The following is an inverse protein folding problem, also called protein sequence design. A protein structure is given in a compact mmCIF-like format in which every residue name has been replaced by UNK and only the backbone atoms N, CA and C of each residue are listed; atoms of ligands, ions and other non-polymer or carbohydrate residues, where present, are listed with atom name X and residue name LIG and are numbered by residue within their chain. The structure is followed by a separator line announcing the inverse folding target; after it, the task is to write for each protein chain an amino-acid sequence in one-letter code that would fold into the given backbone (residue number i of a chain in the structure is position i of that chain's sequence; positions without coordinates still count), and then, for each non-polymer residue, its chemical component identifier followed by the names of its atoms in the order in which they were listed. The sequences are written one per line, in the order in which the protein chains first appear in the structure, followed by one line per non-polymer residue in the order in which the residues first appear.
data_IF_204278696595
#
_entry.id   IF_204278696595
#
_cell.length_a   1.000
_cell.length_b   1.000
_cell.length_c   1.000
_cell.angle_alpha   90.00
_cell.angle_beta   90.00
_cell.angle_gamma   90.00
#
_symmetry.space_group_name_H-M   'P 1'
#
loop_
_entity.id
_entity.type
_entity.pdbx_description
1 polymer ?
#
# COMPACT_ATOMS: atom_id res chain seq x y z
N UNK A 1 -15.00 15.90 -13.96
CA UNK A 1 -14.39 14.70 -14.52
C UNK A 1 -13.19 14.46 -13.11
N UNK A 2 -13.44 13.84 -12.71
CA UNK A 2 -12.26 13.50 -11.74
C UNK A 2 -10.95 12.46 -12.01
N UNK A 3 -9.89 13.07 -12.45
CA UNK A 3 -9.12 12.17 -13.06
C UNK A 3 -7.54 12.11 -12.07
N UNK A 4 -6.87 10.69 -11.82
CA UNK A 4 -6.18 10.57 -10.81
C UNK A 4 -4.65 10.37 -11.97
N UNK A 5 -3.80 10.66 -11.36
CA UNK A 5 -2.41 10.41 -11.55
C UNK A 5 -2.05 9.06 -11.25
N UNK A 6 -1.71 7.71 -11.25
CA UNK A 6 -1.14 6.80 -10.98
C UNK A 6 0.57 6.33 -11.17
N UNK A 7 0.85 6.87 -10.41
CA UNK A 7 2.41 6.88 -10.43
C UNK A 7 2.89 5.09 -10.40
N UNK A 8 3.50 4.46 -11.34
CA UNK A 8 3.63 3.04 -11.61
C UNK A 8 2.87 1.94 -12.36
N UNK A 9 3.25 2.10 -13.26
CA UNK A 9 2.18 0.90 -14.41
C UNK A 9 2.39 -0.59 -14.45
N UNK A 10 2.79 -1.15 -13.43
CA UNK A 10 2.92 -2.69 -13.06
C UNK A 10 2.00 -3.16 -13.04
N UNK A 11 1.80 -4.66 -12.70
CA UNK A 11 0.39 -5.64 -12.52
C UNK A 11 0.29 -4.43 -11.28
N UNK A 12 0.57 -4.09 -10.15
CA UNK A 12 0.07 -3.63 -8.71
C UNK A 12 -0.61 -2.14 -9.45
N UNK A 13 0.28 -1.57 -10.50
CA UNK A 13 -0.64 -0.64 -11.21
C UNK A 13 -2.22 -0.72 -11.76
N UNK A 14 -2.21 -1.96 -11.99
CA UNK A 14 -3.98 -2.32 -12.69
C UNK A 14 -4.37 -2.22 -11.73
N UNK A 15 -3.95 -2.93 -10.29
CA UNK A 15 -5.06 -2.97 -9.34
C UNK A 15 -5.79 -1.70 -8.72
N UNK A 16 -4.90 -0.47 -8.78
CA UNK A 16 -4.65 0.54 -8.27
C UNK A 16 -5.82 1.16 -9.18
N UNK A 17 -5.66 0.95 -10.16
CA UNK A 17 -6.60 2.09 -11.06
C UNK A 17 -7.73 1.19 -11.88
N UNK A 18 -8.01 -0.21 -11.27
CA UNK A 18 -9.51 -0.92 -11.27
C UNK A 18 -10.38 -0.54 -9.92
N UNK A 19 -9.29 -0.32 -8.96
CA UNK A 19 -10.55 0.03 -7.60
C UNK A 19 -10.13 1.58 -7.51
N UNK A 20 -9.60 2.14 -8.61
CA UNK A 20 -10.08 3.76 -8.39
C UNK A 20 -11.29 4.32 -9.43
N UNK A 21 -11.24 3.22 -10.31
CA UNK A 21 -12.81 3.22 -11.07
C UNK A 21 -13.80 3.24 -10.24
N UNK A 22 -13.85 1.65 -9.71
CA UNK A 22 -14.76 1.47 -8.87
C UNK A 22 -15.20 2.31 -7.59
N UNK A 23 -14.59 3.15 -7.25
CA UNK A 23 -14.48 4.05 -5.85
C UNK A 23 -15.11 5.66 -6.68
N UNK A 24 -15.06 5.57 -7.95
CA UNK A 24 -15.72 7.01 -8.61
C UNK A 24 -15.03 7.48 -9.10
N UNK A 25 -13.46 7.57 -9.60
CA UNK A 25 -12.89 8.14 -10.34
C UNK A 25 -13.01 8.23 -11.98
N UNK A 26 -13.41 8.65 -12.62
CA UNK A 26 -13.57 9.16 -14.32
C UNK A 26 -12.80 9.00 -15.07
N UNK A 27 -11.23 9.28 -14.91
CA UNK A 27 -10.22 9.35 -15.50
C UNK A 27 -8.77 8.72 -14.90
N UNK A 28 -8.39 7.93 -15.24
CA UNK A 28 -7.17 7.81 -14.46
C UNK A 28 -5.76 7.32 -15.59
N UNK A 29 -4.85 8.23 -15.32
CA UNK A 29 -3.89 8.04 -16.04
C UNK A 29 -2.42 7.38 -15.53
N UNK A 30 -1.19 7.06 -16.27
CA UNK A 30 -0.29 6.61 -15.80
C UNK A 30 0.76 7.20 -16.03
N UNK A 31 1.48 7.09 -14.90
CA UNK A 31 3.13 8.15 -14.81
C UNK A 31 3.58 6.67 -14.81
N UNK A 32 5.25 6.74 -15.51
CA UNK A 32 6.24 5.36 -15.13
C UNK A 32 7.72 6.08 -15.75
N UNK A 33 8.59 5.30 -15.34
CA UNK A 33 10.49 5.74 -15.42
C UNK A 33 10.36 5.44 -16.36
N UNK A 34 9.78 4.33 -16.96
CA UNK A 34 10.20 3.25 -18.66
C UNK A 34 9.35 4.29 -19.47
N UNK A 35 8.94 5.17 -19.61
CA UNK A 35 8.02 5.95 -20.53
C UNK A 35 9.52 6.88 -20.96
N UNK A 36 9.30 7.01 -22.47
CA UNK A 36 8.34 6.50 -23.35
C UNK A 36 8.28 5.47 -23.84
N UNK A 37 9.60 4.33 -23.33
CA UNK A 37 9.67 3.23 -23.68
C UNK A 37 7.88 1.82 -23.99
N UNK A 38 7.29 3.04 -22.58
CA UNK A 38 5.85 2.25 -22.15
C UNK A 38 5.31 3.03 -22.25
N UNK A 39 3.96 3.20 -22.90
CA UNK A 39 3.10 3.68 -23.11
C UNK A 39 1.30 3.60 -22.75
N UNK A 40 1.94 2.23 -22.38
CA UNK A 40 0.38 2.09 -21.67
C UNK A 40 0.29 0.70 -20.45
N UNK A 41 -0.60 0.54 -20.02
CA UNK A 41 -0.90 -0.51 -19.10
C UNK A 41 -2.33 -0.92 -19.07
N UNK A 42 -2.02 -1.97 -19.80
CA UNK A 42 -3.79 -2.39 -20.34
C UNK A 42 -4.48 -1.61 -20.87
N UNK A 43 -5.36 -0.75 -20.88
CA UNK A 43 -6.24 -0.12 -21.40
C UNK A 43 -6.11 1.56 -20.87
N UNK A 44 -5.46 1.71 -20.01
CA UNK A 44 -5.19 2.65 -19.25
C UNK A 44 -3.47 3.38 -20.09
N UNK A 45 -3.82 4.63 -20.33
CA UNK A 45 -2.59 5.17 -20.84
C UNK A 45 -1.31 5.02 -20.33
N UNK A 46 -0.42 5.49 -20.21
CA UNK A 46 1.32 6.14 -19.98
C UNK A 46 1.15 7.11 -20.03
N UNK A 47 1.31 8.48 -19.48
CA UNK A 47 1.57 9.55 -20.41
C UNK A 47 2.70 10.71 -19.94
N UNK A 48 3.17 9.89 -19.22
CA UNK A 48 4.83 10.52 -18.70
C UNK A 48 5.71 9.89 -17.65
N UNK A 49 6.65 9.99 -17.53
CA UNK A 49 7.81 9.82 -15.91
C UNK A 49 7.21 10.55 -15.10
N UNK A 50 8.11 10.09 -14.01
CA UNK A 50 7.88 10.85 -12.65
C UNK A 50 8.27 12.29 -12.17
N UNK A 51 8.67 13.03 -13.46
CA UNK A 51 9.24 14.13 -13.61
C UNK A 51 8.16 14.65 -14.26
N UNK A 52 7.57 14.82 -15.58
CA UNK A 52 5.96 15.06 -16.02
C UNK A 52 5.55 14.79 -15.27
N UNK A 53 4.78 14.23 -14.67
CA UNK A 53 4.09 14.17 -13.68
C UNK A 53 4.37 15.39 -12.34
N UNK A 54 5.80 15.55 -11.45
CA UNK A 54 5.67 16.56 -11.03
C UNK A 54 5.37 17.96 -11.48
N UNK A 55 5.88 18.20 -12.80
CA UNK A 55 5.79 19.30 -13.29
C UNK A 55 4.52 19.89 -13.96
N UNK A 56 3.06 18.86 -13.66
CA UNK A 56 2.00 19.31 -13.89
C UNK A 56 0.96 18.46 -12.85
N UNK A 57 1.12 18.69 -11.61
CA UNK A 57 0.37 17.96 -10.39
C UNK A 57 -0.85 18.61 -10.72
N UNK A 58 -1.29 20.25 -11.41
CA UNK A 58 -2.40 20.78 -11.12
C UNK A 58 -3.35 20.01 -12.27
N UNK A 59 -2.77 19.39 -13.39
CA UNK A 59 -3.37 18.76 -14.52
C UNK A 59 -4.37 17.26 -13.76
N UNK A 60 -4.36 17.22 -12.04
CA UNK A 60 -5.10 15.69 -11.63
C UNK A 60 -5.64 16.72 -10.56
N UNK A 61 -6.68 15.68 -10.21
CA UNK A 61 -7.40 16.20 -8.72
C UNK A 61 -6.75 15.47 -7.69
N UNK A 62 -6.21 13.96 -7.94
CA UNK A 62 -5.42 13.33 -7.07
C UNK A 62 -4.21 12.63 -7.72
N UNK A 63 -3.08 12.21 -7.13
CA UNK A 63 -1.98 11.43 -7.48
C UNK A 63 -2.08 10.05 -6.26
N UNK A 64 -2.06 8.66 -6.91
CA UNK A 64 -1.42 7.40 -5.96
C UNK A 64 -0.20 7.30 -6.32
N UNK A 65 0.24 6.44 -5.36
CA UNK A 65 1.67 5.74 -6.18
C UNK A 65 1.47 4.05 -6.04
N UNK A 66 1.45 3.58 -7.43
CA UNK A 66 1.02 2.17 -7.59
C UNK A 66 2.75 1.62 -7.71
N UNK A 67 3.25 1.06 -6.65
CA UNK A 67 4.70 0.56 -6.61
C UNK A 67 4.64 -0.11 -5.64
N UNK A 68 4.82 -1.48 -5.93
CA UNK A 68 5.12 -2.55 -4.60
C UNK A 68 5.98 -2.50 -3.79
N UNK A 69 7.66 -2.14 -4.35
CA UNK A 69 8.48 -1.86 -3.09
C UNK A 69 8.48 -0.81 -2.38
N UNK A 70 8.58 -1.28 -1.16
CA UNK A 70 8.10 -0.35 -0.39
C UNK A 70 9.29 0.99 -0.42
N UNK A 71 10.50 0.76 -0.71
CA UNK A 71 11.16 2.11 -0.43
C UNK A 71 10.96 2.93 -1.43
N UNK A 72 11.09 2.40 -2.80
CA UNK A 72 10.90 3.64 -4.16
C UNK A 72 9.16 4.02 -3.35
N UNK A 73 8.50 3.38 -3.21
CA UNK A 73 6.94 3.80 -2.75
C UNK A 73 7.00 4.79 -1.85
N UNK A 74 7.69 4.61 -1.21
CA UNK A 74 8.03 5.99 0.16
C UNK A 74 8.90 7.21 -0.24
N UNK A 75 9.67 6.75 -1.20
CA UNK A 75 10.37 8.06 -1.39
C UNK A 75 9.50 8.65 -2.60
N UNK A 76 9.02 8.02 -3.23
CA UNK A 76 7.92 8.73 -4.07
C UNK A 76 7.00 9.12 -3.52
N UNK A 77 6.34 9.02 -2.66
CA UNK A 77 5.28 9.25 -2.30
C UNK A 77 5.43 10.50 -1.26
N UNK A 78 6.43 10.65 -0.58
CA UNK A 78 7.25 11.84 0.13
C UNK A 78 7.65 13.21 -0.99
N UNK A 79 8.05 12.51 -2.16
CA UNK A 79 8.45 13.82 -3.21
C UNK A 79 7.12 14.43 -3.73
N UNK A 80 6.22 13.46 -3.90
CA UNK A 80 4.99 14.09 -4.36
C UNK A 80 3.98 14.82 -3.23
N UNK A 81 4.32 14.25 -2.05
CA UNK A 81 3.29 15.19 -0.96
C UNK A 81 4.09 16.46 -0.84
N UNK A 82 5.48 16.09 -0.74
CA UNK A 82 6.59 17.51 -0.62
C UNK A 82 6.29 18.57 -2.23
N UNK A 83 5.44 18.28 -2.69
CA UNK A 83 5.27 18.84 -4.59
C UNK A 83 3.70 19.74 -4.40
N UNK A 84 3.31 19.17 -2.90
CA UNK A 84 1.68 19.78 -3.09
C UNK A 84 0.56 18.99 -3.56
N UNK A 85 1.24 17.51 -4.15
CA UNK A 85 -0.14 16.28 -4.64
C UNK A 85 -1.11 16.26 -3.47
N UNK A 86 -2.37 16.29 -3.55
CA UNK A 86 -3.24 15.85 -2.69
C UNK A 86 -3.16 14.39 -3.36
N UNK A 87 -3.10 13.55 -1.87
CA UNK A 87 -2.67 11.88 -2.42
C UNK A 87 -4.11 11.53 -1.51
N UNK A 88 -5.07 10.78 -2.11
CA UNK A 88 -6.90 10.14 -1.06
C UNK A 88 -6.01 8.86 -0.71
N UNK A 89 -6.23 8.81 0.58
CA UNK A 89 -7.05 7.35 0.97
C UNK A 89 -7.83 6.58 -0.16
N UNK A 90 -7.52 5.81 -0.51
CA UNK A 90 -8.53 4.93 -1.83
C UNK A 90 -8.69 3.58 -1.53
N UNK A 91 -9.81 3.59 -1.09
CA UNK A 91 -10.23 1.52 -0.34
C UNK A 91 -11.40 1.31 -1.20
N UNK A 92 -11.46 0.47 -1.95
CA UNK A 92 -11.91 -0.32 -2.12
C UNK A 92 -13.54 -0.48 -1.98
N UNK A 93 -14.75 -0.66 -2.45
CA UNK A 93 -16.08 -0.79 -1.93
C UNK A 93 -16.26 -2.33 -1.14
N UNK A 94 -15.63 -3.11 -1.92
CA UNK A 94 -15.84 -4.11 -0.62
C UNK A 94 -15.16 -4.59 0.25
N UNK A 95 -14.05 -3.50 0.39
CA UNK A 95 -13.39 -3.94 1.72
C UNK A 95 -14.65 -3.12 3.38
N UNK A 96 -13.90 -3.90 4.46
CA UNK A 96 -14.64 -3.08 5.40
C UNK A 96 -13.35 -2.18 5.92
N UNK A 97 -13.67 -1.15 6.15
CA UNK A 97 -12.88 -0.17 7.19
C UNK A 97 -13.60 0.71 8.08
N UNK A 98 -12.85 0.30 9.57
CA UNK A 98 -13.74 0.67 10.72
C UNK A 98 -13.74 2.39 10.59
N UNK A 99 -14.38 3.34 10.94
CA UNK A 99 -14.87 4.43 11.16
C UNK A 99 -14.00 5.12 12.72
N UNK A 100 -13.66 4.28 12.93
CA UNK A 100 -12.72 4.51 14.25
C UNK A 100 -11.25 4.01 13.87
N UNK A 101 -10.70 4.02 12.73
CA UNK A 101 -9.41 3.62 12.51
C UNK A 101 -9.12 4.75 11.72
N UNK A 102 -7.81 5.46 11.94
CA UNK A 102 -6.82 6.05 10.88
C UNK A 102 -5.72 5.58 10.09
N UNK A 103 -6.05 6.06 8.40
CA UNK A 103 -5.75 5.99 7.53
C UNK A 103 -4.20 6.99 6.43
N UNK A 104 -3.28 6.91 6.80
CA UNK A 104 -2.55 7.63 6.61
C UNK A 104 -2.23 8.03 4.68
N UNK A 105 -2.35 9.59 4.17
CA UNK A 105 -2.65 9.85 2.87
C UNK A 105 -1.55 8.68 1.99
N UNK A 106 -1.98 8.67 0.35
CA UNK A 106 -1.78 7.20 -0.12
C UNK A 106 -1.92 5.86 -0.09
N UNK A 107 -2.01 5.74 1.21
CA UNK A 107 -2.54 4.20 1.59
C UNK A 107 -3.80 3.59 0.66
N UNK A 108 -3.81 2.34 0.27
CA UNK A 108 -4.85 1.78 -0.29
C UNK A 108 -5.37 0.19 0.23
N UNK A 109 -6.44 -0.13 0.22
CA UNK A 109 -7.21 -1.17 1.02
C UNK A 109 -8.10 -1.64 -0.29
N UNK A 110 -7.49 -2.66 -0.71
CA UNK A 110 -8.22 -3.88 -1.64
C UNK A 110 -9.56 -4.48 -1.47
N UNK A 111 -9.83 -4.68 -2.20
CA UNK A 111 -10.94 -5.84 -2.37
C UNK A 111 -10.90 -6.97 -1.07
N UNK A 112 -12.08 -6.67 -0.44
CA UNK A 112 -12.53 -7.90 0.97
C UNK A 112 -11.02 -7.75 2.20
N UNK A 113 -10.18 -6.55 1.70
CA UNK A 113 -9.71 -6.56 3.09
C UNK A 113 -10.51 -5.88 4.34
N UNK A 114 -9.41 -6.06 5.67
CA UNK A 114 -11.04 -5.89 6.89
C UNK A 114 -9.68 -4.70 7.55
N UNK A 115 -10.00 -3.48 8.01
CA UNK A 115 -8.95 -3.04 9.01
C UNK A 115 -10.14 -2.66 9.92
N UNK A 116 -9.88 -3.29 11.38
CA UNK A 116 -11.20 -2.98 12.75
C UNK A 116 -10.42 -1.68 13.27
N UNK A 117 -11.51 -1.73 14.45
CA UNK A 117 -11.20 -0.16 15.19
C UNK A 117 -9.70 0.07 15.82
N UNK A 118 -9.75 1.30 15.82
CA UNK A 118 -8.56 2.04 16.69
C UNK A 118 -7.02 1.52 16.31
N UNK A 119 -7.40 1.21 14.43
CA UNK A 119 -6.29 0.35 13.71
C UNK A 119 -5.28 2.22 13.46
N UNK A 120 -4.12 2.22 13.44
CA UNK A 120 -3.58 3.59 12.59
C UNK A 120 -3.07 2.94 11.64
N UNK A 121 -2.78 3.36 10.53
CA UNK A 121 -1.89 2.70 9.43
C UNK A 121 -1.19 4.41 8.80
N UNK A 122 -0.04 4.34 8.93
CA UNK A 122 0.89 5.03 8.13
C UNK A 122 0.55 5.67 6.79
N UNK A 123 1.12 6.54 6.31
CA UNK A 123 1.12 7.17 4.92
C UNK A 123 1.47 5.86 3.53
N UNK A 124 1.05 5.76 2.47
CA UNK A 124 1.80 4.78 1.50
C UNK A 124 1.33 3.52 1.87
N UNK A 125 0.52 2.84 2.32
CA UNK A 125 0.70 1.81 3.49
C UNK A 125 -0.42 1.01 1.69
N UNK A 126 -0.31 -0.59 1.88
CA UNK A 126 -1.12 -1.44 1.12
C UNK A 126 -1.67 -2.02 1.83
N UNK A 127 -2.88 -2.29 2.14
CA UNK A 127 -3.73 -3.56 2.80
C UNK A 127 -3.94 -4.11 1.74
N UNK A 128 -3.48 -5.21 1.15
CA UNK A 128 -4.35 -5.79 -0.01
C UNK A 128 -5.07 -7.33 0.11
N UNK A 129 -5.34 -7.51 -1.53
CA UNK A 129 -6.37 -7.94 -1.40
C UNK A 129 -7.01 -9.52 -0.37
N UNK A 130 -8.36 -9.30 0.20
CA UNK A 130 -8.46 -10.13 1.75
C UNK A 130 -7.61 -10.11 2.83
N UNK A 131 -6.56 -9.25 3.01
CA UNK A 131 -5.53 -9.00 3.72
C UNK A 131 -6.57 -8.20 5.47
N UNK A 132 -6.47 -8.61 6.60
CA UNK A 132 -6.99 -8.14 7.82
C UNK A 132 -5.78 -7.90 8.83
N UNK A 133 -6.50 -6.44 9.61
CA UNK A 133 -6.01 -5.94 10.21
C UNK A 133 -6.73 -6.08 11.56
N UNK A 134 -6.71 -6.69 12.65
CA UNK A 134 -7.32 -6.53 13.08
C UNK A 134 -7.00 -5.49 14.47
N UNK A 135 -8.18 -5.18 15.82
CA UNK A 135 -8.32 -3.96 16.48
C UNK A 135 -6.93 -3.44 16.94
N UNK A 136 -6.60 -2.45 17.11
CA UNK A 136 -5.37 -1.18 18.39
C UNK A 136 -4.48 -1.50 17.35
N UNK A 137 -4.26 -2.26 16.14
CA UNK A 137 -3.01 -2.42 15.38
C UNK A 137 -2.21 -1.21 14.75
N UNK A 138 -1.31 -1.17 15.11
CA UNK A 138 -0.33 -0.17 14.27
C UNK A 138 0.77 -0.31 13.18
N UNK A 139 0.69 0.19 12.31
CA UNK A 139 1.62 -0.14 11.06
C UNK A 139 1.88 1.25 10.31
N UNK A 140 3.30 1.10 10.51
CA UNK A 140 4.08 2.46 9.81
C UNK A 140 4.08 2.77 8.64
N UNK A 141 5.02 3.89 8.05
CA UNK A 141 4.75 4.08 6.66
C UNK A 141 5.41 3.39 5.92
N UNK A 142 4.57 3.05 4.55
CA UNK A 142 5.26 2.10 3.47
C UNK A 142 4.77 0.89 3.74
N UNK A 143 4.35 0.27 4.77
CA UNK A 143 3.79 -1.19 5.21
C UNK A 143 3.00 -2.00 4.09
N UNK A 144 3.23 -3.02 3.64
CA UNK A 144 2.59 -3.69 3.06
C UNK A 144 2.32 -4.78 3.55
N UNK A 145 0.71 -5.30 4.31
CA UNK A 145 0.31 -6.36 4.31
C UNK A 145 -0.35 -7.23 3.04
N UNK A 146 0.41 -8.34 2.38
CA UNK A 146 -0.07 -8.45 1.43
C UNK A 146 -1.17 -9.33 1.46
N UNK A 147 -2.14 -10.03 0.46
CA UNK A 147 -2.83 -10.57 -0.13
C UNK A 147 -3.55 -11.74 0.82
N UNK A 148 -4.40 -11.58 1.71
CA UNK A 148 -4.39 -12.79 2.74
C UNK A 148 -3.72 -13.40 4.54
N UNK A 149 -3.02 -12.25 4.45
CA UNK A 149 -2.24 -11.86 5.32
C UNK A 149 -2.91 -11.30 6.74
N UNK A 150 -2.96 -11.86 7.48
CA UNK A 150 -3.81 -11.39 8.76
C UNK A 150 -2.92 -10.99 10.29
N UNK A 151 -3.25 -9.70 10.61
CA UNK A 151 -2.49 -9.51 11.90
C UNK A 151 -3.64 -9.82 13.24
N UNK A 152 -3.35 -10.25 13.80
CA UNK A 152 -4.24 -10.20 15.42
C UNK A 152 -4.07 -8.44 15.90
N UNK A 153 -5.01 -8.96 17.30
CA UNK A 153 -5.35 -7.21 17.31
C UNK A 153 -4.11 -7.44 18.40
N UNK A 154 -3.17 -5.65 18.25
CA UNK A 154 -2.57 -5.08 18.77
C UNK A 154 -1.03 -5.24 18.19
N UNK A 155 -1.06 -5.54 16.95
CA UNK A 155 0.28 -5.85 16.77
C UNK A 155 0.86 -4.85 16.00
N UNK A 156 2.33 -4.60 16.25
CA UNK A 156 2.52 -3.09 15.56
C UNK A 156 3.68 -4.00 14.11
N UNK A 157 3.89 -3.02 13.18
CA UNK A 157 4.57 -3.01 12.06
C UNK A 157 5.30 -2.10 11.85
N UNK A 158 6.42 -2.26 11.56
CA UNK A 158 7.43 -1.17 11.24
C UNK A 158 7.20 -0.41 10.12
N UNK A 159 8.13 0.50 9.85
CA UNK A 159 8.01 1.51 8.55
C UNK A 159 8.56 0.40 7.28
N UNK A 160 8.11 0.64 6.04
CA UNK A 160 8.76 0.02 4.79
C UNK A 160 8.61 -1.90 5.33
N UNK A 161 8.05 -2.32 6.35
CA UNK A 161 7.81 -3.95 6.28
C UNK A 161 7.06 -4.72 5.45
N UNK A 162 7.32 -5.52 4.86
CA UNK A 162 6.53 -6.53 4.50
C UNK A 162 6.19 -7.74 4.59
N UNK A 163 4.69 -7.90 4.84
CA UNK A 163 3.99 -8.77 5.50
C UNK A 163 3.70 -10.18 4.38
N UNK A 164 4.15 -11.24 3.96
CA UNK A 164 4.01 -11.62 3.05
C UNK A 164 2.83 -12.39 2.80
N UNK A 165 2.61 -13.29 1.87
CA UNK A 165 1.25 -13.32 1.51
C UNK A 165 0.61 -14.55 2.50
N UNK A 166 -0.42 -14.66 2.59
CA UNK A 166 -0.96 -15.66 3.65
C UNK A 166 -0.29 -16.29 4.50
N UNK A 167 0.41 -15.04 5.19
CA UNK A 167 1.18 -14.92 6.72
C UNK A 167 0.31 -14.73 7.44
N UNK A 168 0.68 -15.03 9.01
CA UNK A 168 -0.26 -14.54 10.14
C UNK A 168 0.56 -14.42 11.52
N UNK A 169 0.30 -12.95 11.62
CA UNK A 169 1.29 -12.69 13.30
C UNK A 169 -0.25 -12.70 14.39
N UNK A 170 0.71 -13.33 15.21
CA UNK A 170 0.16 -13.39 17.04
C UNK A 170 0.10 -12.03 17.32
N UNK A 171 -1.32 -11.59 18.37
CA UNK A 171 -1.63 -10.30 19.03
C UNK A 171 -0.50 -10.12 19.35
N UNK A 172 -0.30 -8.89 19.88
CA UNK A 172 0.81 -7.96 20.45
C UNK A 172 2.19 -8.42 19.83
N UNK A 173 2.56 -8.71 19.19
CA UNK A 173 3.61 -9.47 18.06
C UNK A 173 4.32 -7.81 17.60
N UNK A 174 5.59 -7.00 17.85
CA UNK A 174 6.16 -6.36 17.16
C UNK A 174 6.92 -6.72 16.03
N UNK A 175 6.74 -6.05 14.85
CA UNK A 175 7.59 -6.32 13.96
C UNK A 175 8.04 -4.78 13.77
N UNK A 176 9.56 -5.31 13.81
CA UNK A 176 10.16 -3.71 13.33
C UNK A 176 9.67 -3.24 11.72
N UNK A 177 11.25 -2.41 11.26
CA UNK A 177 11.01 -1.45 10.32
C UNK A 177 12.21 -1.88 9.58
N UNK A 178 11.82 -2.39 8.24
CA UNK A 178 12.33 -2.88 6.69
C UNK A 178 12.70 -4.32 7.37
N UNK A 179 11.44 -5.17 7.66
CA UNK A 179 11.34 -6.29 7.82
C UNK A 179 10.87 -6.88 6.60
N UNK A 180 10.99 -8.37 6.45
CA UNK A 180 10.29 -9.26 5.41
C UNK A 180 9.78 -10.51 6.15
N UNK A 181 8.71 -10.61 5.91
CA UNK A 181 8.10 -11.63 6.70
C UNK A 181 7.35 -12.25 5.27
N UNK A 182 8.30 -13.92 5.03
CA UNK A 182 7.91 -14.62 4.09
C UNK A 182 6.51 -15.02 3.76
N UNK A 183 5.91 -15.80 2.49
CA UNK A 183 5.00 -16.15 2.41
C UNK A 183 4.48 -17.43 3.52
N UNK A 184 3.46 -16.98 3.54
CA UNK A 184 2.39 -18.10 4.69
C UNK A 184 2.96 -18.62 6.35
N UNK A 185 4.01 -17.71 6.77
CA UNK A 185 4.47 -17.62 7.84
C UNK A 185 3.87 -17.47 8.97
N UNK A 186 4.50 -18.03 10.01
CA UNK A 186 3.16 -17.72 11.44
C UNK A 186 4.30 -17.30 12.29
N UNK A 187 4.33 -15.72 12.49
CA UNK A 187 4.91 -14.75 13.24
C UNK A 187 4.12 -15.27 14.36
N UNK A 188 4.91 -15.70 15.53
CA UNK A 188 4.98 -15.89 17.02
C UNK A 188 5.73 -15.48 18.04
N UNK A 189 6.70 -14.26 17.60
CA UNK A 189 7.37 -13.44 18.43
C UNK A 189 7.99 -12.36 18.24
N UNK A 190 8.14 -11.33 18.68
CA UNK A 190 8.56 -10.07 18.12
C UNK A 190 10.35 -10.17 17.11
N UNK A 191 10.27 -9.30 15.94
CA UNK A 191 10.91 -9.12 14.89
C UNK A 191 11.56 -8.06 15.01
N UNK A 192 13.18 -7.73 15.19
CA UNK A 192 13.44 -6.35 15.16
C UNK A 192 13.59 -6.55 13.69
N UNK A 193 14.52 -5.42 13.79
CA UNK A 193 14.74 -3.88 12.35
C UNK A 193 15.45 -5.13 11.19
N UNK A 194 15.74 -4.58 10.10
CA UNK A 194 16.24 -5.21 8.72
C UNK A 194 16.30 -6.58 8.43
N UNK A 195 15.25 -7.25 9.20
CA UNK A 195 15.03 -8.50 9.55
C UNK A 195 14.75 -9.67 8.35
N UNK A 196 14.50 -10.43 8.03
CA UNK A 196 13.90 -11.50 7.56
C UNK A 196 13.45 -12.76 8.22
N UNK A 197 12.28 -13.36 7.45
CA UNK A 197 11.60 -14.34 8.56
C UNK A 197 10.61 -14.79 7.65
N UNK A 198 10.54 -16.29 7.87
CA UNK A 198 9.63 -17.26 7.35
C UNK A 198 8.96 -18.53 7.94
N UNK A 199 8.52 -19.32 7.58
CA UNK A 199 8.31 -20.78 8.30
C UNK A 199 7.05 -20.84 9.44
N UNK A 200 6.81 -22.14 9.61
CA UNK A 200 5.97 -22.08 10.81
C UNK A 200 6.67 -22.58 12.03
N UNK A 201 6.68 -22.01 13.21
CA UNK A 201 6.90 -20.37 13.00
C UNK A 201 7.63 -19.78 12.88
N UNK A 202 7.85 -19.15 12.45
CA UNK A 202 8.40 -18.09 11.69
C UNK A 202 10.08 -17.90 12.28
N UNK A 203 11.15 -18.32 11.53
CA UNK A 203 12.65 -18.48 12.18
C UNK A 203 13.61 -17.11 11.31
N UNK A 204 14.30 -16.30 11.81
CA UNK A 204 15.20 -15.72 10.92
C UNK A 204 15.86 -16.77 9.84
N UNK A 205 16.28 -16.03 8.58
CA UNK A 205 16.62 -16.48 7.27
C UNK A 205 17.94 -16.27 6.61
#
# INVERSE_FOLDING_TARGET
MKRLAVLGASGHGKVVADCAELCGWDEVCFFDDAWPGKQSNAHWAVVGDTNALLADLSAFEAVLVAIGDNGIREAKVRALLAAGALMPVLVHPSACVSRYSSLGAGSVVFAGAVVNADCQVGVGAIINTGATVDHDCVLGNAVHVSPGAHLAGGVTVGDRSWVGIGSSVRQRVQIGSDVMVGAGAAVVADVPNDSRVAGVPARMM
#
